data_IF_054266785672
#
_entry.id   IF_054266785672
#
_cell.length_a   1.000
_cell.length_b   1.000
_cell.length_c   1.000
_cell.angle_alpha   90.00
_cell.angle_beta   90.00
_cell.angle_gamma   90.00
#
_symmetry.space_group_name_H-M   'P 1'
#
loop_
_entity.id
_entity.type
_entity.pdbx_description
1 polymer ?
#
# COMPACT_ATOMS: atom_id res chain seq x y z
N UNK A 1 19.63 -74.08 -17.88
CA UNK A 1 18.85 -73.24 -17.59
C UNK A 1 18.77 -72.18 -16.60
N UNK A 2 18.36 -71.14 -17.34
CA UNK A 2 18.85 -69.95 -17.20
C UNK A 2 17.73 -68.79 -17.03
N UNK A 3 17.49 -67.88 -16.08
CA UNK A 3 16.82 -66.66 -15.67
C UNK A 3 15.46 -66.69 -15.76
N UNK A 4 14.79 -66.45 -14.80
CA UNK A 4 14.11 -65.34 -14.68
C UNK A 4 13.10 -64.92 -13.53
N UNK A 5 13.54 -64.35 -12.46
CA UNK A 5 12.29 -63.77 -11.34
C UNK A 5 12.79 -62.21 -11.46
N UNK A 6 12.00 -61.77 -12.14
CA UNK A 6 11.89 -60.35 -12.16
C UNK A 6 11.15 -59.92 -10.99
N UNK A 7 12.02 -59.79 -9.70
CA UNK A 7 11.21 -58.91 -8.66
C UNK A 7 10.97 -57.75 -8.89
N UNK A 8 9.78 -57.12 -9.27
CA UNK A 8 9.66 -55.68 -9.11
C UNK A 8 9.54 -55.10 -7.99
N UNK A 9 11.02 -54.25 -8.09
CA UNK A 9 10.62 -52.80 -6.68
C UNK A 9 9.91 -52.04 -7.29
N UNK A 10 8.71 -52.08 -6.81
CA UNK A 10 7.58 -50.92 -6.52
C UNK A 10 8.21 -50.08 -5.61
N UNK A 11 8.89 -48.92 -6.16
CA UNK A 11 9.51 -47.76 -5.29
C UNK A 11 8.28 -46.93 -5.62
N UNK A 12 7.19 -47.20 -3.97
CA UNK A 12 6.64 -45.88 -4.07
C UNK A 12 7.59 -44.74 -3.24
N UNK A 13 7.98 -43.66 -3.72
CA UNK A 13 8.29 -42.30 -3.46
C UNK A 13 6.74 -42.17 -3.12
N UNK A 14 7.08 -41.92 -1.90
CA UNK A 14 5.88 -41.60 -0.86
C UNK A 14 6.53 -39.56 -1.36
N UNK A 15 5.53 -38.99 -1.94
CA UNK A 15 5.32 -37.59 -2.08
C UNK A 15 5.02 -37.38 -0.16
N UNK A 16 5.25 -37.20 -0.09
CA UNK A 16 5.50 -36.26 2.00
C UNK A 16 4.74 -34.96 0.93
N UNK A 17 3.67 -34.42 1.52
CA UNK A 17 3.19 -33.45 0.93
C UNK A 17 3.49 -32.06 1.95
N UNK A 18 4.49 -31.37 1.50
CA UNK A 18 4.81 -30.77 2.40
C UNK A 18 3.78 -29.53 2.46
N UNK A 19 2.96 -29.92 3.65
CA UNK A 19 1.91 -29.03 3.89
C UNK A 19 2.66 -27.95 4.85
N UNK A 20 3.00 -26.54 4.16
CA UNK A 20 3.83 -25.46 4.77
C UNK A 20 2.54 -25.45 6.25
N UNK A 21 3.09 -25.38 7.33
CA UNK A 21 2.01 -25.44 8.51
C UNK A 21 2.43 -23.93 8.94
N UNK A 22 1.05 -23.44 8.67
CA UNK A 22 0.58 -22.32 9.37
C UNK A 22 0.95 -22.54 10.78
N UNK A 23 1.85 -21.38 11.04
CA UNK A 23 2.52 -21.20 12.65
C UNK A 23 1.50 -20.40 13.06
N UNK A 24 1.50 -20.39 14.53
CA UNK A 24 0.37 -19.20 15.41
C UNK A 24 1.01 -17.94 15.14
N UNK A 25 2.24 -17.85 14.98
CA UNK A 25 2.68 -16.20 14.60
C UNK A 25 1.90 -15.89 13.29
N UNK A 26 2.37 -16.81 12.22
CA UNK A 26 1.61 -16.57 10.92
C UNK A 26 -0.05 -15.73 10.99
N UNK A 27 -0.52 -16.96 11.85
CA UNK A 27 -2.11 -16.44 11.73
C UNK A 27 -2.36 -15.27 12.89
N UNK A 28 -1.38 -14.81 13.84
CA UNK A 28 -1.54 -13.30 14.29
C UNK A 28 -1.32 -12.37 13.30
N UNK A 29 -0.24 -12.60 12.43
CA UNK A 29 0.18 -11.37 11.00
C UNK A 29 -1.14 -11.26 10.01
N UNK A 30 -1.91 -12.65 9.86
CA UNK A 30 -2.80 -12.37 8.64
C UNK A 30 -3.88 -11.17 9.29
N UNK A 31 -3.85 -11.57 10.73
CA UNK A 31 -5.45 -10.89 11.44
C UNK A 31 -5.15 -9.39 11.07
N UNK A 32 -3.18 -9.50 11.59
CA UNK A 32 -3.32 -7.85 11.95
C UNK A 32 -3.49 -7.19 10.70
N UNK A 33 -3.21 -7.85 9.34
CA UNK A 33 -2.68 -7.56 8.26
C UNK A 33 -4.43 -6.90 7.29
N UNK A 34 -5.56 -7.84 8.23
CA UNK A 34 -6.37 -8.08 7.52
C UNK A 34 -6.99 -6.96 8.24
N UNK A 35 -6.82 -6.43 9.87
CA UNK A 35 -6.95 -5.73 10.42
C UNK A 35 -6.83 -3.92 9.42
N UNK A 36 -5.20 -3.63 9.38
CA UNK A 36 -5.12 -3.03 8.73
C UNK A 36 -5.78 -2.58 7.07
N UNK A 37 -5.81 -3.85 6.34
CA UNK A 37 -6.73 -3.72 5.00
C UNK A 37 -7.74 -3.12 5.64
N UNK A 38 -8.94 -3.88 6.55
CA UNK A 38 -10.15 -2.76 6.47
C UNK A 38 -10.03 -1.39 7.32
N UNK A 39 -9.08 -1.24 7.82
CA UNK A 39 -8.88 -0.09 8.53
C UNK A 39 -8.68 1.06 6.96
N UNK A 40 -7.71 0.62 6.66
CA UNK A 40 -7.09 1.59 4.98
C UNK A 40 -8.23 1.67 4.42
N UNK A 41 -9.37 0.34 4.13
CA UNK A 41 -10.82 0.63 2.97
C UNK A 41 -11.57 1.76 3.92
N UNK A 42 -11.55 2.07 4.52
CA UNK A 42 -12.54 3.07 5.89
C UNK A 42 -12.34 4.28 5.34
N UNK A 43 -10.89 4.48 5.26
CA UNK A 43 -9.80 5.98 5.02
C UNK A 43 -10.29 6.23 3.58
N UNK A 44 -9.89 5.35 3.02
CA UNK A 44 -10.31 5.57 1.30
C UNK A 44 -11.13 5.67 1.26
N UNK A 45 -12.54 5.06 1.24
CA UNK A 45 -14.19 5.47 1.04
C UNK A 45 -14.97 6.25 1.62
N UNK A 46 -13.96 7.08 2.67
CA UNK A 46 -14.37 8.18 2.88
C UNK A 46 -14.51 9.68 2.30
N UNK A 47 -15.23 10.16 2.63
CA UNK A 47 -16.06 11.14 1.43
C UNK A 47 -15.36 12.43 1.86
N UNK A 48 -14.54 12.73 2.76
CA UNK A 48 -12.93 13.73 3.31
C UNK A 48 -12.31 13.59 2.12
N UNK A 49 -11.48 14.94 2.24
CA UNK A 49 -10.41 14.91 1.26
C UNK A 49 -9.28 14.53 1.84
N UNK A 50 -8.30 13.25 1.26
CA UNK A 50 -6.94 12.99 1.90
C UNK A 50 -6.20 13.90 1.11
N UNK A 51 -5.07 14.39 1.97
CA UNK A 51 -3.94 14.82 1.60
C UNK A 51 -2.54 14.20 2.11
N UNK A 52 -2.14 14.92 0.89
CA UNK A 52 -0.41 13.96 1.47
C UNK A 52 0.74 14.39 2.28
N UNK A 53 0.34 15.00 3.71
CA UNK A 53 1.33 15.21 4.67
C UNK A 53 2.47 15.30 4.48
N UNK A 54 2.67 14.17 4.82
CA UNK A 54 4.60 13.78 5.00
C UNK A 54 5.06 12.68 4.16
N UNK A 55 6.14 12.92 4.00
CA UNK A 55 6.74 11.73 2.34
C UNK A 55 8.58 11.66 3.77
N UNK A 56 9.15 10.68 2.93
CA UNK A 56 10.47 10.62 3.21
C UNK A 56 11.20 11.58 2.57
N UNK A 57 12.71 11.64 3.42
CA UNK A 57 12.99 13.35 2.36
C UNK A 57 13.67 13.15 1.13
N UNK A 58 13.76 11.83 0.92
CA UNK A 58 14.06 10.94 -0.18
C UNK A 58 13.34 11.79 -1.84
N UNK A 59 11.26 11.55 -1.21
CA UNK A 59 10.67 11.83 -1.87
C UNK A 59 10.49 13.20 -2.56
N UNK A 60 11.10 14.75 -1.89
CA UNK A 60 11.06 15.82 -1.99
C UNK A 60 10.95 16.72 -3.16
N UNK A 61 11.53 15.77 -3.91
CA UNK A 61 12.09 16.16 -5.49
C UNK A 61 11.34 15.34 -6.13
N UNK A 62 10.72 14.45 -5.95
CA UNK A 62 9.55 13.62 -7.18
C UNK A 62 8.60 13.76 -6.55
N UNK A 63 8.12 14.04 -5.84
CA UNK A 63 6.23 14.27 -5.13
C UNK A 63 6.13 15.66 -4.83
N UNK A 64 5.51 16.22 -5.34
CA UNK A 64 4.65 17.38 -5.37
C UNK A 64 4.41 17.32 -3.75
N UNK A 65 4.74 18.64 -2.72
CA UNK A 65 3.53 19.06 -2.07
C UNK A 65 2.26 19.63 -2.23
N UNK A 66 1.21 19.27 -1.08
CA UNK A 66 -0.18 20.29 -1.32
C UNK A 66 -1.02 18.92 -2.64
N UNK A 67 -0.51 17.65 -2.31
CA UNK A 67 -1.51 16.70 -3.34
C UNK A 67 -2.28 16.64 -2.46
N UNK A 68 -3.74 16.28 -2.37
CA UNK A 68 -4.96 16.41 -2.54
C UNK A 68 -6.05 15.11 -3.22
N UNK A 69 -6.48 14.41 -2.58
CA UNK A 69 -7.34 13.22 -3.20
C UNK A 69 -8.98 13.63 -2.61
N UNK A 70 -10.05 13.69 -3.24
CA UNK A 70 -11.17 13.96 -2.90
C UNK A 70 -12.00 12.87 -3.42
N UNK A 71 -13.24 12.36 -2.68
CA UNK A 71 -13.82 11.29 -2.24
C UNK A 71 -15.19 11.69 -4.35
N UNK A 72 -15.14 10.72 -5.42
CA UNK A 72 -15.95 10.85 -5.81
C UNK A 72 -16.94 9.55 -5.51
N UNK A 73 -16.70 8.43 -5.16
CA UNK A 73 -17.80 7.23 -5.17
C UNK A 73 -16.84 5.77 -4.72
N UNK A 74 -17.45 5.28 -4.16
CA UNK A 74 -17.28 3.57 -3.90
C UNK A 74 -17.34 2.90 -4.87
N UNK A 75 -16.85 2.02 -5.37
CA UNK A 75 -16.22 0.91 -6.19
C UNK A 75 -15.95 -0.78 -5.89
N UNK A 76 -16.55 -1.45 -6.58
CA UNK A 76 -16.13 -3.02 -5.82
C UNK A 76 -14.52 -3.53 -6.17
N UNK A 77 -14.01 -3.52 -4.76
CA UNK A 77 -12.60 -3.79 -4.90
C UNK A 77 -11.77 -2.32 -4.36
N UNK A 78 -12.60 -1.13 -4.40
CA UNK A 78 -11.67 0.01 -3.86
C UNK A 78 -12.97 1.40 -3.84
N UNK A 79 -12.25 2.58 -4.58
CA UNK A 79 -12.89 3.87 -4.60
C UNK A 79 -12.46 4.49 -6.03
N UNK A 80 -13.10 5.08 -6.36
CA UNK A 80 -13.06 6.46 -7.60
C UNK A 80 -12.89 7.45 -6.28
N UNK A 81 -11.91 8.24 -6.89
CA UNK A 81 -11.56 9.42 -5.98
C UNK A 81 -10.77 10.52 -7.63
N UNK A 82 -10.35 12.25 -6.80
CA UNK A 82 -9.39 12.47 -7.71
C UNK A 82 -8.50 12.35 -7.24
N UNK A 83 -6.92 12.99 -7.79
CA UNK A 83 -5.68 13.07 -7.37
C UNK A 83 -5.40 14.41 -8.06
N UNK A 84 -5.12 15.66 -7.26
CA UNK A 84 -4.30 17.00 -7.74
C UNK A 84 -3.74 17.42 -6.66
N UNK A 85 -3.38 18.81 -6.94
CA UNK A 85 -2.64 19.77 -6.15
C UNK A 85 -3.45 20.79 -5.87
N UNK A 86 -2.90 21.42 -4.58
CA UNK A 86 -3.64 22.39 -4.40
C UNK A 86 -3.62 23.86 -4.34
N UNK A 87 -2.07 23.63 -5.16
CA UNK A 87 -1.64 25.22 -5.44
C UNK A 87 -1.60 25.22 -7.25
N UNK A 88 -2.25 24.62 -7.70
CA UNK A 88 -2.73 24.31 -9.31
C UNK A 88 -4.53 25.04 -8.98
N UNK A 89 -4.55 26.52 -9.30
CA UNK A 89 -5.85 27.31 -9.83
C UNK A 89 -6.03 26.71 -11.38
N UNK A 90 -5.31 26.12 -11.97
CA UNK A 90 -5.36 25.64 -13.50
C UNK A 90 -5.36 24.34 -14.18
N UNK A 91 -4.83 23.52 -13.09
CA UNK A 91 -4.71 21.91 -14.07
C UNK A 91 -6.13 20.83 -13.66
N UNK A 92 -6.24 20.20 -14.22
CA UNK A 92 -8.10 19.59 -13.41
C UNK A 92 -7.26 18.15 -12.50
N UNK A 93 -8.00 18.26 -11.53
CA UNK A 93 -7.43 17.11 -10.53
C UNK A 93 -7.68 15.61 -11.63
N UNK A 94 -7.01 14.95 -11.74
CA UNK A 94 -7.29 13.72 -12.38
C UNK A 94 -8.31 12.22 -11.70
N UNK A 95 -9.30 12.50 -12.25
CA UNK A 95 -9.94 10.84 -11.97
C UNK A 95 -9.09 9.59 -11.35
N UNK A 96 -8.96 9.32 -10.35
CA UNK A 96 -8.47 7.94 -10.66
C UNK A 96 -9.20 7.05 -9.97
N UNK A 97 -8.75 5.56 -9.71
CA UNK A 97 -9.39 4.43 -8.89
C UNK A 97 -8.24 4.10 -8.13
N UNK A 98 -8.68 3.50 -7.25
CA UNK A 98 -7.77 3.58 -5.66
C UNK A 98 -8.40 2.02 -5.60
N UNK A 99 -7.68 1.03 -5.82
CA UNK A 99 -7.70 -0.68 -5.89
C UNK A 99 -7.13 -0.96 -4.88
N UNK A 100 -7.71 -1.74 -3.21
CA UNK A 100 -7.03 -2.39 -2.60
C UNK A 100 -7.00 -3.40 -2.35
N UNK A 101 -6.03 -4.07 -2.35
CA UNK A 101 -5.83 -5.75 -2.29
C UNK A 101 -5.25 -6.12 -0.92
N UNK A 102 -5.97 -7.63 -0.58
CA UNK A 102 -5.60 -8.21 0.32
C UNK A 102 -5.25 -9.58 0.34
N UNK A 103 -3.69 -9.92 -0.01
CA UNK A 103 -3.67 -11.76 0.06
C UNK A 103 -4.30 -12.31 1.34
N UNK A 104 -5.11 -13.24 1.22
CA UNK A 104 -4.90 -14.34 2.03
C UNK A 104 -3.98 -15.52 2.22
N UNK A 105 -2.85 -14.84 1.08
CA UNK A 105 -1.43 -16.29 1.20
C UNK A 105 -0.63 -15.75 1.33
N UNK A 106 0.36 -16.20 1.86
CA UNK A 106 1.58 -15.52 2.53
C UNK A 106 2.36 -15.10 1.58
N UNK A 107 3.18 -14.17 1.52
CA UNK A 107 3.16 -13.43 2.72
C UNK A 107 2.06 -12.30 2.30
N UNK A 108 1.26 -11.93 3.26
CA UNK A 108 0.08 -11.34 3.26
C UNK A 108 0.18 -9.77 3.57
N UNK A 109 0.35 -9.41 2.87
CA UNK A 109 0.75 -7.76 2.55
C UNK A 109 -0.44 -6.97 2.33
N UNK A 110 -1.27 -5.71 2.63
CA UNK A 110 -2.30 -5.12 2.11
C UNK A 110 -1.63 -3.80 1.03
N UNK A 111 -1.83 -4.27 0.04
CA UNK A 111 -1.79 -3.22 -1.32
C UNK A 111 -2.88 -2.58 -1.18
N UNK A 112 -1.85 -1.18 -2.10
CA UNK A 112 -2.99 -0.13 -2.64
C UNK A 112 -2.41 -0.11 -3.81
N UNK A 113 -3.08 0.37 -5.13
CA UNK A 113 -3.08 0.99 -6.81
C UNK A 113 -3.08 1.82 -6.81
N UNK A 114 -2.87 2.50 -7.31
CA UNK A 114 -3.96 3.91 -8.22
C UNK A 114 -3.84 3.94 -9.50
N UNK A 115 -5.16 3.58 -10.19
CA UNK A 115 -5.55 3.64 -11.48
C UNK A 115 -5.98 4.90 -12.68
N UNK A 116 -5.05 5.62 -13.07
CA UNK A 116 -6.07 6.84 -13.96
C UNK A 116 -7.96 6.13 -14.31
N UNK A 117 -8.59 6.31 -14.76
CA UNK A 117 -9.71 6.11 -15.14
C UNK A 117 -9.93 7.07 -16.30
N UNK A 118 -9.12 7.89 -16.67
CA UNK A 118 -8.59 8.41 -18.19
C UNK A 118 -7.44 8.94 -17.82
N UNK A 119 -6.76 8.76 -19.20
CA UNK A 119 -5.08 8.80 -19.09
C UNK A 119 -4.37 8.49 -18.34
N UNK A 120 -3.32 8.21 -18.07
CA UNK A 120 -2.36 7.45 -17.38
C UNK A 120 -1.75 8.47 -16.20
N UNK A 121 -1.86 8.08 -15.12
CA UNK A 121 -1.41 8.67 -14.09
C UNK A 121 0.15 9.07 -14.37
N UNK A 122 0.81 10.20 -13.71
CA UNK A 122 2.37 10.95 -13.20
C UNK A 122 2.81 9.12 -13.20
N UNK A 123 4.31 9.23 -13.63
CA UNK A 123 5.26 8.03 -13.30
C UNK A 123 5.08 7.82 -11.92
N UNK A 124 5.37 6.83 -11.58
CA UNK A 124 5.27 6.39 -10.26
C UNK A 124 4.11 5.75 -9.12
N UNK A 125 2.79 6.47 -9.59
CA UNK A 125 1.42 6.86 -9.10
C UNK A 125 0.98 5.35 -9.53
N UNK A 126 1.14 4.76 -10.88
CA UNK A 126 0.30 3.50 -11.37
C UNK A 126 0.85 2.01 -10.12
N UNK A 127 1.95 2.35 -9.49
CA UNK A 127 2.87 1.34 -8.87
C UNK A 127 2.33 0.63 -7.84
N UNK A 128 2.42 -0.87 -7.41
CA UNK A 128 1.85 -1.51 -6.46
C UNK A 128 2.26 -0.28 -5.35
N UNK A 129 1.92 -0.66 -4.26
CA UNK A 129 2.07 0.50 -2.86
C UNK A 129 2.29 -0.61 -1.55
N UNK A 130 2.97 -0.56 -0.51
CA UNK A 130 2.23 -1.75 0.48
C UNK A 130 1.77 -0.49 1.89
N UNK A 131 0.49 -1.15 2.22
CA UNK A 131 0.12 -0.67 2.97
C UNK A 131 0.67 -0.87 4.31
N UNK A 132 1.17 0.02 5.11
CA UNK A 132 2.16 -0.14 6.18
C UNK A 132 1.43 0.18 7.91
N UNK A 133 0.30 1.25 7.48
CA UNK A 133 -0.22 0.87 8.60
C UNK A 133 -1.73 1.82 8.33
N UNK A 134 -2.90 1.48 8.99
CA UNK A 134 -3.85 2.55 9.26
C UNK A 134 -4.53 2.84 10.21
N UNK A 135 -4.44 4.19 10.01
CA UNK A 135 -5.37 5.08 11.30
C UNK A 135 -6.72 5.23 11.37
N UNK A 136 -7.39 5.92 12.10
CA UNK A 136 -8.97 6.21 11.97
C UNK A 136 -8.99 7.64 10.20
N UNK A 137 -7.91 7.92 10.67
CA UNK A 137 -8.27 9.65 9.55
C UNK A 137 -6.75 9.56 8.98
N UNK A 138 -6.30 8.33 8.39
CA UNK A 138 -4.74 8.47 7.96
C UNK A 138 -4.22 7.10 7.15
N UNK A 139 -3.40 7.16 6.39
CA UNK A 139 -2.84 6.02 6.00
C UNK A 139 -1.09 5.97 6.08
N UNK A 140 -0.56 4.72 6.06
CA UNK A 140 1.39 5.44 5.79
C UNK A 140 1.11 3.94 4.59
N UNK A 141 1.74 4.26 3.63
CA UNK A 141 2.24 3.72 2.20
C UNK A 141 3.25 4.05 2.07
N UNK A 142 3.80 2.66 1.54
CA UNK A 142 5.31 2.69 1.30
C UNK A 142 5.38 1.88 -0.67
N UNK A 143 6.11 2.28 -1.26
CA UNK A 143 5.88 2.73 -2.66
C UNK A 143 7.29 1.37 -2.64
N UNK A 144 6.66 0.55 -3.83
CA UNK A 144 7.39 -0.46 -4.11
C UNK A 144 8.58 -0.28 -5.07
N UNK A 145 9.24 0.39 -5.77
CA UNK A 145 9.84 0.55 -7.19
C UNK A 145 10.92 1.25 -6.28
N UNK A 146 11.40 1.83 -5.30
CA UNK A 146 12.49 2.22 -4.60
C UNK A 146 13.49 1.02 -4.22
N UNK A 147 14.53 0.30 -5.72
CA UNK A 147 14.55 -0.70 -5.75
C UNK A 147 16.22 -0.99 -5.09
N UNK A 148 16.54 0.12 -3.55
CA UNK A 148 17.83 -0.15 -3.21
C UNK A 148 17.69 0.95 -1.69
N UNK A 149 17.74 0.41 -0.26
CA UNK A 149 17.88 1.00 0.73
C UNK A 149 17.16 0.46 1.60
N UNK A 150 16.39 1.63 2.36
CA UNK A 150 14.94 1.32 2.99
C UNK A 150 14.06 1.91 2.05
N UNK A 151 12.90 1.55 1.93
CA UNK A 151 12.20 2.04 1.24
C UNK A 151 11.43 3.14 1.87
N UNK A 152 11.00 4.49 0.87
CA UNK A 152 10.56 5.62 1.19
C UNK A 152 8.89 5.32 1.73
N UNK A 153 8.91 6.22 2.37
CA UNK A 153 7.01 6.19 2.65
C UNK A 153 6.46 7.51 2.54
N UNK A 154 4.87 7.26 2.64
CA UNK A 154 4.00 8.72 2.09
C UNK A 154 2.96 8.25 3.66
N UNK A 155 2.46 9.89 4.35
CA UNK A 155 1.23 9.51 4.94
C UNK A 155 0.30 10.46 4.42
N UNK A 156 -0.80 9.77 3.98
CA UNK A 156 -2.06 10.40 3.70
C UNK A 156 -2.60 10.38 4.91
N UNK A 157 -3.41 11.65 5.17
CA UNK A 157 -4.21 11.97 6.30
C UNK A 157 -5.09 13.24 5.60
N UNK A 158 -6.86 12.91 6.52
CA UNK A 158 -7.64 13.70 6.34
C UNK A 158 -7.14 15.64 6.81
N UNK A 159 -6.66 15.39 8.10
CA UNK A 159 -5.74 16.41 8.43
C UNK A 159 -4.57 16.00 9.15
N UNK A 160 -3.83 16.95 9.62
CA UNK A 160 -2.14 16.87 10.28
C UNK A 160 -2.39 15.69 11.49
N UNK A 161 -2.97 14.95 11.61
CA UNK A 161 -3.41 13.45 12.56
C UNK A 161 -1.92 12.97 13.27
N UNK A 162 -1.70 13.60 14.43
CA UNK A 162 -0.41 12.74 15.29
C UNK A 162 -0.27 11.10 15.21
N UNK A 163 -1.46 10.62 14.75
CA UNK A 163 -1.75 9.27 15.15
C UNK A 163 -0.64 8.71 14.06
N UNK A 164 -0.75 8.95 12.85
CA UNK A 164 -0.38 8.41 12.07
C UNK A 164 1.04 9.14 11.81
N UNK A 165 1.77 10.31 12.35
CA UNK A 165 3.30 10.91 12.69
C UNK A 165 4.16 10.35 13.32
N UNK A 166 3.03 9.77 14.64
CA UNK A 166 3.93 8.84 15.67
C UNK A 166 3.83 7.66 14.95
N UNK A 167 3.24 6.75 14.31
CA UNK A 167 3.38 5.56 13.80
C UNK A 167 4.41 6.04 12.73
N UNK A 168 4.79 6.55 11.94
CA UNK A 168 5.69 6.99 10.99
C UNK A 168 6.58 7.00 11.42
N UNK A 169 7.39 7.13 12.65
CA UNK A 169 8.76 6.31 13.15
C UNK A 169 9.05 5.27 13.48
N UNK A 170 7.79 4.76 13.38
CA UNK A 170 7.47 3.03 13.60
C UNK A 170 7.72 2.15 12.85
N UNK A 171 7.34 2.25 11.79
CA UNK A 171 6.85 1.94 10.03
C UNK A 171 8.14 2.35 8.98
N UNK A 172 8.67 3.17 8.93
CA UNK A 172 9.57 4.28 8.22
C UNK A 172 10.91 4.90 9.22
N UNK A 173 11.86 3.86 8.79
CA UNK A 173 13.36 4.61 9.59
C UNK A 173 13.67 5.77 9.04
N UNK A 174 13.52 6.05 8.39
CA UNK A 174 13.91 7.54 7.13
C UNK A 174 13.56 8.96 8.00
N UNK A 175 14.51 10.11 7.50
CA UNK A 175 14.22 11.19 7.93
C UNK A 175 13.15 11.31 6.50
N UNK A 176 11.72 12.41 7.57
CA UNK A 176 10.84 12.67 6.68
C UNK A 176 10.80 14.53 6.50
N UNK A 177 10.06 15.00 5.33
CA UNK A 177 9.20 16.07 5.53
C UNK A 177 8.12 16.44 5.31
N UNK A 178 7.66 17.16 6.07
CA UNK A 178 5.92 17.62 6.32
C UNK A 178 5.44 18.86 5.46
N UNK A 179 4.38 18.59 4.37
CA UNK A 179 3.83 19.55 3.72
C UNK A 179 3.61 20.70 4.23
N UNK A 180 3.96 21.72 3.94
CA UNK A 180 3.23 22.97 4.36
C UNK A 180 2.09 23.18 3.23
N UNK A 181 0.54 23.10 4.03
CA UNK A 181 -0.69 23.36 2.94
C UNK A 181 -1.26 24.21 2.86
N UNK A 182 -0.16 25.55 2.78
CA UNK A 182 -0.63 26.95 2.86
C UNK A 182 0.65 27.51 2.07
N UNK A 183 1.58 27.37 2.07
CA UNK A 183 2.82 27.38 1.02
C UNK A 183 2.80 26.30 -0.04
N UNK A 184 2.54 25.23 0.34
CA UNK A 184 2.86 24.07 -0.74
C UNK A 184 4.37 23.91 -0.69
N UNK A 185 4.87 23.81 0.45
CA UNK A 185 6.36 23.39 -0.06
C UNK A 185 6.29 22.53 1.19
N UNK A 186 7.50 21.94 0.54
CA UNK A 186 8.27 20.94 2.00
C UNK A 186 9.08 21.36 2.84
N UNK A 187 8.57 21.28 4.12
CA UNK A 187 9.52 21.64 5.52
C UNK A 187 10.35 20.18 6.10
#
# INVERSE_FOLDING_TARGET
MQRNMIFSLIFIVGFALCQAEITPEDKAKIEEYKKIYKQALEVVQTNRTLKLVQVTSTLRTKVAACLTSDFISIVQGGVTRTLGSKREGSSPAMTVYVALDHSTSFPVTPKLQIHGVRGEVPPGWDETEFIKYAGKDCLIIQPVNFRQGNLPCLIWAFDGSNECTSEYKNQCKEKSVVADMHSCEWQ
#
